data_IF_458784844901
#
_entry.id   IF_458784844901
#
_cell.length_a   1.000
_cell.length_b   1.000
_cell.length_c   1.000
_cell.angle_alpha   90.00
_cell.angle_beta   90.00
_cell.angle_gamma   90.00
#
_symmetry.space_group_name_H-M   'P 1'
#
loop_
_entity.id
_entity.type
_entity.pdbx_description
1 polymer ?
#
# COMPACT_ATOMS: atom_id res chain seq x y z
N UNK A 1 40.27 22.51 -15.75
CA UNK A 1 40.17 21.98 -14.67
C UNK A 1 39.19 22.59 -13.52
N UNK A 2 39.89 23.73 -12.74
CA UNK A 2 38.99 24.47 -11.88
C UNK A 2 37.92 25.13 -12.45
N UNK A 3 37.16 25.29 -13.55
CA UNK A 3 36.17 25.64 -14.02
C UNK A 3 35.05 23.98 -14.10
N UNK A 4 35.56 23.20 -14.61
CA UNK A 4 34.87 22.40 -14.96
C UNK A 4 34.14 21.59 -13.18
N UNK A 5 35.09 21.38 -12.13
CA UNK A 5 35.15 21.09 -10.76
C UNK A 5 33.68 21.56 -10.30
N UNK A 6 33.51 22.53 -10.64
CA UNK A 6 32.48 23.68 -9.85
C UNK A 6 31.40 23.26 -10.09
N UNK A 7 30.78 22.24 -9.61
CA UNK A 7 29.65 21.41 -9.70
C UNK A 7 28.16 21.77 -8.22
N UNK A 8 28.97 22.82 -7.38
CA UNK A 8 28.76 23.04 -6.13
C UNK A 8 27.27 23.43 -6.09
N UNK A 9 26.22 23.67 -7.02
CA UNK A 9 24.91 23.73 -6.95
C UNK A 9 24.20 23.04 -7.85
N UNK A 10 24.82 21.66 -8.00
CA UNK A 10 23.89 20.72 -8.52
C UNK A 10 24.08 19.18 -7.55
N UNK A 11 23.51 18.25 -7.84
CA UNK A 11 23.39 17.38 -6.74
C UNK A 11 24.53 15.97 -7.38
N UNK A 12 25.37 16.46 -8.55
CA UNK A 12 26.33 15.70 -8.79
C UNK A 12 28.06 16.24 -8.58
N UNK A 13 28.86 14.63 -8.75
CA UNK A 13 30.09 14.72 -8.35
C UNK A 13 30.88 14.46 -10.11
N UNK A 14 32.06 14.47 -10.29
CA UNK A 14 32.94 13.99 -10.85
C UNK A 14 33.15 12.67 -10.38
N UNK A 15 32.88 11.60 -11.10
CA UNK A 15 33.66 10.31 -10.79
C UNK A 15 35.62 10.73 -11.50
N UNK A 16 35.24 10.93 -12.46
CA UNK A 16 36.80 10.79 -13.19
C UNK A 16 36.73 12.21 -14.50
N UNK A 17 37.22 12.91 -14.51
CA UNK A 17 37.30 13.74 -15.14
C UNK A 17 39.20 14.22 -16.30
N UNK A 18 38.92 13.50 -17.44
CA UNK A 18 39.72 13.25 -18.19
C UNK A 18 39.18 14.80 -19.45
N UNK A 19 40.65 15.54 -19.73
CA UNK A 19 40.27 16.89 -20.11
C UNK A 19 41.52 16.60 -21.21
N UNK A 20 41.57 15.89 -22.67
CA UNK A 20 42.57 16.36 -24.11
C UNK A 20 42.11 17.47 -24.83
N UNK A 21 43.19 18.37 -24.39
CA UNK A 21 43.11 19.31 -25.35
C UNK A 21 44.34 19.86 -26.37
N UNK A 22 44.24 19.88 -27.50
CA UNK A 22 45.39 20.43 -28.54
C UNK A 22 46.52 21.75 -27.94
N UNK A 23 47.75 21.80 -28.34
CA UNK A 23 48.53 22.69 -28.41
C UNK A 23 47.69 24.00 -28.69
N UNK A 24 47.84 24.95 -28.07
CA UNK A 24 47.73 26.26 -27.90
C UNK A 24 46.00 26.63 -28.29
N UNK A 25 45.66 26.30 -27.61
CA UNK A 25 43.69 26.43 -27.70
C UNK A 25 43.99 27.80 -26.60
N UNK A 26 42.86 28.49 -26.65
CA UNK A 26 42.69 29.88 -25.81
C UNK A 26 41.06 29.50 -25.79
N UNK A 27 40.91 28.75 -24.13
CA UNK A 27 39.03 28.80 -23.97
C UNK A 27 38.90 30.04 -22.95
N UNK A 28 38.01 31.44 -23.17
CA UNK A 28 37.30 31.76 -22.22
C UNK A 28 36.17 31.27 -20.80
N UNK A 29 37.02 31.94 -20.54
CA UNK A 29 36.61 31.02 -18.98
C UNK A 29 34.70 31.19 -18.93
N UNK A 30 34.07 31.58 -19.85
CA UNK A 30 32.89 32.24 -19.81
C UNK A 30 32.22 30.80 -20.79
N UNK A 31 33.17 30.44 -21.94
CA UNK A 31 32.53 29.04 -22.42
C UNK A 31 32.51 28.06 -21.80
N UNK A 32 33.93 27.74 -21.39
CA UNK A 32 33.49 26.76 -19.91
C UNK A 32 32.56 26.39 -19.54
N UNK A 33 32.29 27.64 -18.36
CA UNK A 33 31.28 27.35 -17.43
C UNK A 33 29.55 27.11 -18.15
N UNK A 34 29.34 27.67 -19.60
CA UNK A 34 28.54 27.24 -20.65
C UNK A 34 28.42 25.95 -20.54
N UNK A 35 29.33 25.16 -21.30
CA UNK A 35 30.00 23.95 -21.29
C UNK A 35 29.28 22.88 -20.36
N UNK A 36 29.51 23.58 -18.97
CA UNK A 36 28.77 22.54 -17.89
C UNK A 36 27.94 22.52 -17.39
N UNK A 37 27.16 23.95 -17.55
CA UNK A 37 25.81 23.95 -17.16
C UNK A 37 25.21 23.57 -18.62
N UNK A 38 25.47 23.42 -19.94
CA UNK A 38 24.90 22.99 -20.33
C UNK A 38 24.84 21.20 -20.55
N UNK A 39 26.00 20.66 -20.37
CA UNK A 39 26.47 19.24 -19.95
C UNK A 39 25.29 18.67 -19.15
N UNK A 40 25.31 19.43 -17.67
CA UNK A 40 24.63 19.08 -16.72
C UNK A 40 23.10 19.15 -16.81
N UNK A 41 22.86 20.02 -17.57
CA UNK A 41 21.36 20.29 -17.84
C UNK A 41 20.78 19.36 -18.87
N UNK A 42 21.86 18.43 -20.06
CA UNK A 42 21.42 17.30 -20.42
C UNK A 42 21.25 16.59 -19.83
N UNK A 43 22.59 15.99 -19.05
CA UNK A 43 22.05 14.75 -18.26
C UNK A 43 20.93 14.93 -17.10
N UNK A 44 20.87 16.24 -16.83
CA UNK A 44 19.53 15.77 -15.89
C UNK A 44 18.29 15.71 -16.81
N UNK A 45 18.01 15.90 -17.79
CA UNK A 45 17.14 15.73 -19.01
C UNK A 45 16.91 14.38 -19.21
N UNK A 46 18.00 13.68 -19.45
CA UNK A 46 18.37 12.46 -19.90
C UNK A 46 18.16 11.35 -18.89
N UNK A 47 17.63 11.60 -17.85
CA UNK A 47 17.98 11.32 -16.52
C UNK A 47 16.83 10.91 -15.77
N UNK A 48 15.58 12.02 -16.30
CA UNK A 48 14.75 12.53 -15.79
C UNK A 48 13.72 11.79 -17.04
N UNK A 49 14.33 10.84 -18.45
CA UNK A 49 13.18 11.27 -19.52
C UNK A 49 12.52 9.94 -19.38
N UNK A 50 13.01 8.80 -18.42
CA UNK A 50 12.58 7.57 -18.55
C UNK A 50 10.82 7.61 -17.56
N UNK A 51 10.98 9.12 -16.60
CA UNK A 51 10.07 9.13 -15.48
C UNK A 51 9.13 10.19 -16.03
N UNK A 52 9.42 10.60 -17.20
CA UNK A 52 8.28 11.86 -17.84
C UNK A 52 7.04 11.14 -18.24
N UNK A 53 6.18 11.67 -17.60
CA UNK A 53 4.63 10.93 -18.30
C UNK A 53 4.51 12.13 -19.47
N UNK A 54 4.08 11.88 -20.30
CA UNK A 54 2.83 12.68 -21.63
C UNK A 54 1.71 12.35 -20.82
N UNK A 55 1.32 13.85 -20.51
CA UNK A 55 -0.67 13.92 -20.42
C UNK A 55 -1.05 13.86 -21.13
N UNK A 56 -2.09 12.79 -21.22
CA UNK A 56 -3.24 12.11 -21.44
C UNK A 56 -4.25 13.43 -21.86
N UNK A 57 -4.79 13.91 -22.47
CA UNK A 57 -5.38 14.80 -23.28
C UNK A 57 -6.81 14.45 -23.09
N UNK A 58 -6.83 12.88 -22.62
CA UNK A 58 -8.18 12.37 -22.35
C UNK A 58 -9.11 12.80 -20.43
N UNK A 59 -10.24 13.46 -20.20
CA UNK A 59 -10.16 13.30 -19.11
C UNK A 59 -10.51 12.60 -18.74
N UNK A 60 -10.02 11.72 -17.46
CA UNK A 60 -10.70 10.31 -16.82
C UNK A 60 -11.95 11.37 -16.38
N UNK A 61 -13.61 10.83 -16.99
CA UNK A 61 -14.59 11.43 -16.36
C UNK A 61 -14.55 9.82 -15.45
N UNK A 62 -14.26 10.11 -14.67
CA UNK A 62 -15.12 8.94 -13.28
C UNK A 62 -16.34 8.90 -13.35
N UNK A 63 -16.78 7.80 -14.00
CA UNK A 63 -18.34 7.48 -14.03
C UNK A 63 -18.38 6.85 -12.49
N UNK A 64 -19.71 7.74 -11.82
CA UNK A 64 -19.19 7.23 -10.37
C UNK A 64 -20.39 5.96 -10.57
N UNK A 65 -19.95 4.81 -10.31
CA UNK A 65 -20.96 3.85 -10.23
C UNK A 65 -21.85 4.09 -9.25
N UNK A 66 -22.87 4.51 -9.47
CA UNK A 66 -24.19 4.41 -8.42
C UNK A 66 -24.15 3.66 -7.55
N UNK A 67 -24.13 3.75 -6.17
CA UNK A 67 -24.27 2.87 -5.19
C UNK A 67 -25.12 1.88 -5.44
N UNK A 68 -25.11 0.57 -5.59
CA UNK A 68 -26.02 -0.31 -5.75
C UNK A 68 -26.84 -0.45 -4.42
N UNK A 69 -28.18 -0.08 -4.45
CA UNK A 69 -29.04 -0.31 -3.15
C UNK A 69 -29.07 -1.77 -2.49
N UNK A 70 -28.51 -1.73 -1.71
CA UNK A 70 -27.57 -3.11 -1.24
C UNK A 70 -28.80 -3.13 0.24
N UNK A 71 -30.00 -3.99 -0.03
CA UNK A 71 -30.41 -4.26 1.78
C UNK A 71 -29.67 -5.39 1.87
N UNK A 72 -28.68 -5.61 2.18
CA UNK A 72 -27.50 -6.35 3.10
C UNK A 72 -27.70 -5.94 4.10
N UNK A 73 -28.16 -7.07 4.96
CA UNK A 73 -28.20 -7.21 6.80
C UNK A 73 -26.78 -6.65 6.99
N UNK A 74 -26.93 -5.38 7.96
CA UNK A 74 -25.12 -5.26 8.51
C UNK A 74 -24.86 -6.73 9.32
N UNK A 75 -23.04 -6.83 8.80
CA UNK A 75 -22.89 -7.98 9.85
C UNK A 75 -21.25 -6.57 10.73
N UNK A 76 -21.24 -7.41 11.99
CA UNK A 76 -20.43 -7.11 12.73
C UNK A 76 -19.17 -7.84 12.51
N UNK A 77 -17.79 -7.10 12.20
CA UNK A 77 -16.76 -7.66 13.02
C UNK A 77 -15.63 -7.09 13.78
N UNK A 78 -15.38 -7.79 14.41
CA UNK A 78 -14.43 -6.73 15.46
C UNK A 78 -12.71 -7.92 14.86
N UNK A 79 -11.81 -6.49 15.44
CA UNK A 79 -10.20 -6.94 15.30
C UNK A 79 -9.98 -7.25 16.66
N UNK A 80 -9.19 -8.27 16.82
CA UNK A 80 -8.83 -8.61 18.10
C UNK A 80 -7.11 -8.67 18.66
N UNK A 81 -6.51 -8.03 19.05
CA UNK A 81 -5.14 -8.06 19.32
C UNK A 81 -4.32 -9.04 20.12
N UNK A 82 -5.11 -9.62 20.85
CA UNK A 82 -4.73 -10.72 22.07
C UNK A 82 -6.27 -12.47 21.54
N UNK A 83 -5.45 -13.55 22.55
CA UNK A 83 -6.12 -14.58 22.51
C UNK A 83 -7.41 -14.41 22.80
N UNK A 84 -7.02 -13.81 23.84
CA UNK A 84 -8.25 -13.93 25.57
C UNK A 84 -9.59 -12.97 24.55
N UNK A 85 -9.15 -12.04 24.39
CA UNK A 85 -10.06 -11.21 23.98
C UNK A 85 -11.09 -12.10 22.33
N UNK A 86 -9.96 -12.12 21.21
CA UNK A 86 -10.75 -13.60 20.60
C UNK A 86 -11.71 -14.43 21.13
N UNK A 87 -11.20 -15.36 21.91
CA UNK A 87 -11.58 -16.25 23.02
C UNK A 87 -13.17 -16.09 24.15
N UNK A 88 -12.77 -14.89 24.17
CA UNK A 88 -14.05 -14.28 24.60
C UNK A 88 -15.07 -13.88 23.64
N UNK A 89 -14.73 -12.62 22.53
CA UNK A 89 -15.84 -12.67 21.68
C UNK A 89 -16.13 -13.51 20.58
N UNK A 90 -15.53 -14.03 20.58
CA UNK A 90 -15.66 -15.71 19.72
C UNK A 90 -17.55 -16.16 20.10
N UNK A 91 -17.58 -15.61 21.39
CA UNK A 91 -18.79 -16.64 21.95
C UNK A 91 -20.17 -15.64 21.37
N UNK A 92 -19.73 -14.65 21.34
CA UNK A 92 -21.28 -13.25 20.74
C UNK A 92 -21.34 -13.85 19.29
N UNK A 93 -23.27 -13.96 19.50
CA UNK A 93 -23.62 -14.55 18.17
C UNK A 93 -23.33 -12.82 16.78
N UNK A 94 -24.09 -12.13 17.68
CA UNK A 94 -23.62 -10.85 16.94
C UNK A 94 -22.27 -10.88 15.82
N UNK A 95 -20.93 -11.04 16.46
CA UNK A 95 -20.14 -11.39 15.43
C UNK A 95 -20.26 -12.20 14.69
N UNK A 96 -20.28 -11.71 13.39
CA UNK A 96 -19.79 -12.28 12.04
C UNK A 96 -19.09 -13.13 11.52
N UNK A 97 -17.72 -11.93 12.42
CA UNK A 97 -16.44 -12.05 11.89
C UNK A 97 -15.13 -11.49 12.76
N UNK A 98 -14.01 -11.65 12.82
CA UNK A 98 -12.78 -11.74 13.62
C UNK A 98 -11.37 -11.66 12.32
N UNK A 99 -11.04 -10.09 12.87
CA UNK A 99 -9.95 -10.05 12.70
C UNK A 99 -8.83 -10.25 13.44
N UNK A 100 -7.44 -11.33 13.24
CA UNK A 100 -7.03 -11.38 14.23
C UNK A 100 -5.53 -11.81 13.94
N UNK A 101 -4.29 -11.54 14.78
CA UNK A 101 -3.00 -11.70 14.68
C UNK A 101 -2.85 -13.00 14.56
N UNK A 102 -1.35 -13.42 14.20
CA UNK A 102 -0.65 -14.70 13.99
C UNK A 102 -1.48 -15.99 15.39
N UNK A 103 -1.01 -15.27 16.31
CA UNK A 103 -1.01 -16.48 18.14
C UNK A 103 -2.88 -16.74 17.88
N UNK A 104 -3.40 -15.74 17.83
CA UNK A 104 -4.96 -15.49 17.44
C UNK A 104 -5.50 -16.48 16.81
N UNK A 105 -5.12 -16.18 15.66
CA UNK A 105 -5.56 -17.10 14.47
C UNK A 105 -5.05 -18.74 14.65
N UNK A 106 -3.81 -18.71 14.80
CA UNK A 106 -3.31 -20.08 14.89
C UNK A 106 -3.72 -20.88 16.19
N UNK A 107 -4.66 -20.18 17.27
CA UNK A 107 -4.76 -21.14 18.34
C UNK A 107 -6.83 -21.28 17.53
N UNK A 108 -7.25 -19.86 17.31
CA UNK A 108 -8.74 -20.44 16.54
C UNK A 108 -9.17 -21.19 15.14
N UNK A 109 -7.63 -21.55 14.37
CA UNK A 109 -7.89 -22.40 13.47
C UNK A 109 -7.46 -23.81 13.95
N UNK A 110 -6.23 -24.70 15.24
CA UNK A 110 -6.43 -25.60 15.46
C UNK A 110 -7.88 -26.41 16.59
N UNK A 111 -8.97 -24.92 16.71
CA UNK A 111 -9.90 -25.51 17.63
C UNK A 111 -11.25 -25.41 16.85
N UNK A 112 -10.75 -25.26 15.53
CA UNK A 112 -11.81 -25.45 14.24
C UNK A 112 -12.97 -24.19 14.28
N UNK A 113 -12.79 -23.32 14.86
CA UNK A 113 -13.72 -21.92 15.19
C UNK A 113 -13.57 -21.45 13.85
N UNK A 114 -12.94 -21.49 12.48
CA UNK A 114 -13.46 -20.82 11.52
C UNK A 114 -14.48 -21.63 11.02
N UNK A 115 -15.10 -22.73 11.16
CA UNK A 115 -16.29 -22.85 10.32
C UNK A 115 -17.74 -22.35 11.15
N UNK A 116 -17.63 -21.83 12.17
CA UNK A 116 -18.40 -20.99 13.27
C UNK A 116 -18.88 -19.28 12.67
N UNK A 117 -17.64 -18.50 12.55
CA UNK A 117 -17.14 -17.16 12.12
C UNK A 117 -16.23 -17.12 11.06
N UNK A 118 -16.18 -16.56 9.99
CA UNK A 118 -15.72 -15.54 9.40
C UNK A 118 -13.76 -15.31 9.81
N UNK A 119 -12.95 -15.88 9.84
CA UNK A 119 -11.90 -15.43 10.35
C UNK A 119 -10.70 -14.92 9.10
N UNK A 120 -9.84 -13.91 9.29
CA UNK A 120 -9.36 -13.12 8.63
C UNK A 120 -7.81 -12.53 9.44
N UNK A 121 -6.76 -12.80 8.67
CA UNK A 121 -5.70 -12.99 9.59
C UNK A 121 -4.88 -11.29 9.03
N UNK A 122 -4.82 -10.46 10.13
CA UNK A 122 -4.20 -9.33 10.67
C UNK A 122 -2.55 -9.65 9.97
N UNK A 123 -2.49 -8.39 9.17
CA UNK A 123 -1.03 -8.28 8.64
C UNK A 123 -0.67 -7.38 9.20
N UNK A 124 0.80 -7.07 9.84
CA UNK A 124 1.29 -5.49 10.73
C UNK A 124 1.15 -4.69 9.63
N UNK A 125 1.32 -3.25 10.69
CA UNK A 125 1.15 -2.08 9.48
C UNK A 125 2.55 -1.81 8.99
N UNK A 126 3.72 -2.16 9.42
CA UNK A 126 5.06 -2.38 8.70
C UNK A 126 5.37 -4.13 8.91
N UNK A 127 6.02 -4.03 8.03
CA UNK A 127 6.96 -5.43 7.11
C UNK A 127 8.02 -4.80 6.93
N UNK A 128 8.93 -5.66 7.65
CA UNK A 128 10.56 -5.81 8.19
C UNK A 128 10.93 -6.92 7.06
N UNK A 129 11.76 -6.79 6.19
CA UNK A 129 12.68 -8.47 6.25
C UNK A 129 11.44 -9.56 5.11
N UNK A 130 12.34 -10.99 5.59
CA UNK A 130 10.73 -11.72 4.93
C UNK A 130 9.69 -12.12 6.00
N UNK A 131 8.93 -12.67 5.77
CA UNK A 131 8.04 -13.45 6.25
C UNK A 131 8.90 -14.55 7.01
N UNK A 132 8.29 -15.38 8.66
CA UNK A 132 8.94 -15.99 9.23
C UNK A 132 8.80 -17.58 8.03
N UNK A 133 9.82 -18.64 7.98
CA UNK A 133 9.61 -19.80 7.63
C UNK A 133 8.15 -20.30 7.42
N UNK A 134 7.99 -20.51 6.57
CA UNK A 134 6.83 -22.14 6.92
C UNK A 134 5.55 -20.68 6.93
N UNK A 135 5.51 -19.36 6.83
CA UNK A 135 4.53 -18.79 7.06
C UNK A 135 3.68 -18.56 6.17
N UNK A 136 4.29 -18.53 4.59
CA UNK A 136 2.75 -19.15 3.45
C UNK A 136 2.30 -20.34 3.38
N UNK A 137 3.03 -21.19 3.56
CA UNK A 137 2.60 -22.79 4.04
C UNK A 137 1.51 -22.45 4.49
N UNK A 138 1.62 -22.61 5.93
CA UNK A 138 0.60 -22.45 6.89
C UNK A 138 -0.82 -21.44 6.58
N UNK A 139 -0.39 -20.38 6.16
CA UNK A 139 -1.81 -19.46 5.40
C UNK A 139 -2.72 -20.03 4.63
N UNK A 140 -1.58 -20.81 3.43
CA UNK A 140 -2.23 -21.71 2.50
C UNK A 140 -3.32 -22.69 2.99
N UNK A 141 -2.76 -23.44 3.74
CA UNK A 141 -3.38 -24.54 4.59
C UNK A 141 -4.64 -24.06 5.30
N UNK A 142 -4.45 -22.61 6.00
CA UNK A 142 -5.72 -21.65 6.54
C UNK A 142 -6.44 -21.73 5.53
N UNK A 143 -6.15 -21.02 4.45
CA UNK A 143 -7.33 -20.54 3.52
C UNK A 143 -7.84 -22.30 2.86
N UNK A 144 -7.55 -23.23 2.58
CA UNK A 144 -7.89 -24.66 2.27
C UNK A 144 -8.67 -24.93 3.43
N UNK A 145 -8.44 -24.74 4.77
CA UNK A 145 -9.49 -24.83 5.52
C UNK A 145 -10.35 -24.02 6.36
N UNK A 146 -10.75 -22.80 5.94
CA UNK A 146 -11.87 -22.02 5.73
C UNK A 146 -11.76 -20.61 6.05
N UNK A 147 -10.11 -20.01 6.34
CA UNK A 147 -9.83 -19.05 6.86
C UNK A 147 -10.33 -17.54 5.26
N UNK A 148 -10.96 -16.63 5.75
CA UNK A 148 -11.77 -15.82 4.69
C UNK A 148 -10.66 -15.20 3.95
N UNK A 149 -9.57 -15.06 4.46
CA UNK A 149 -8.68 -14.28 3.91
C UNK A 149 -7.92 -13.11 4.94
N UNK A 150 -7.00 -11.70 4.42
CA UNK A 150 -6.17 -11.53 4.89
C UNK A 150 -6.79 -9.62 5.11
N UNK A 151 -6.83 -8.82 6.53
CA UNK A 151 -6.18 -7.39 6.48
C UNK A 151 -5.00 -6.94 6.08
N UNK A 152 -5.00 -6.34 4.96
CA UNK A 152 -3.76 -5.72 4.76
C UNK A 152 -3.96 -4.37 5.01
N UNK A 153 -2.41 -3.82 5.48
CA UNK A 153 -2.59 -2.47 6.00
C UNK A 153 -0.87 -2.08 5.45
N UNK A 154 0.07 -2.74 4.28
CA UNK A 154 0.85 -1.75 3.76
C UNK A 154 0.80 -2.30 2.35
N UNK A 155 1.43 -1.98 1.34
CA UNK A 155 1.60 -2.09 -0.04
C UNK A 155 2.83 -3.60 0.15
N UNK A 156 3.56 -3.46 0.94
CA UNK A 156 4.38 -4.62 1.03
C UNK A 156 4.27 -6.34 0.88
N UNK A 157 3.31 -6.20 1.72
CA UNK A 157 2.42 -7.08 2.36
C UNK A 157 0.84 -7.34 1.22
N UNK A 158 0.13 -6.36 0.76
CA UNK A 158 -0.15 -6.68 -0.73
C UNK A 158 0.87 -7.25 -1.88
N UNK A 159 1.79 -6.76 -1.85
CA UNK A 159 2.82 -7.25 -3.08
C UNK A 159 3.35 -8.68 -2.96
N UNK A 160 3.59 -9.16 -1.27
CA UNK A 160 3.52 -10.19 -1.48
C UNK A 160 2.25 -11.40 -1.76
N UNK A 161 1.40 -10.79 -1.14
CA UNK A 161 0.25 -11.83 -1.38
C UNK A 161 -0.40 -11.57 -2.89
N UNK A 162 -0.59 -10.51 -3.45
CA UNK A 162 -0.39 -10.31 -5.24
C UNK A 162 0.23 -11.49 -5.58
N UNK A 163 1.85 -11.53 -5.29
CA UNK A 163 2.77 -12.63 -5.79
C UNK A 163 2.63 -14.15 -5.61
N UNK A 164 1.49 -14.19 -4.58
CA UNK A 164 1.25 -15.83 -4.71
C UNK A 164 -0.41 -15.78 -5.32
N UNK A 165 -1.02 -15.06 -5.84
CA UNK A 165 -2.21 -14.86 -6.58
C UNK A 165 -3.66 -14.95 -5.36
N UNK A 166 -3.08 -14.17 -4.13
CA UNK A 166 -4.08 -14.15 -3.51
C UNK A 166 -4.72 -12.69 -3.03
N UNK A 167 -4.95 -12.32 -4.26
CA UNK A 167 -5.89 -10.67 -4.48
C UNK A 167 -7.18 -10.91 -3.72
N UNK A 168 -8.01 -11.61 -3.69
CA UNK A 168 -9.23 -12.16 -3.62
C UNK A 168 -9.58 -12.16 -2.30
N UNK A 169 -8.52 -12.99 -1.64
CA UNK A 169 -8.63 -12.83 -0.11
C UNK A 169 -8.49 -11.41 0.43
N UNK A 170 -7.52 -10.82 -0.04
CA UNK A 170 -7.18 -9.29 0.74
C UNK A 170 -8.63 -7.95 1.06
N UNK A 171 -8.62 -8.01 2.19
CA UNK A 171 -9.32 -6.94 2.91
C UNK A 171 -8.30 -5.58 2.73
N UNK A 172 -8.84 -4.62 2.13
CA UNK A 172 -7.79 -3.41 2.44
C UNK A 172 -8.12 -2.40 3.88
N UNK A 173 -7.36 -2.67 4.46
CA UNK A 173 -7.51 -1.69 6.29
C UNK A 173 -7.42 0.09 5.88
N UNK A 174 -8.09 0.58 6.65
CA UNK A 174 -7.42 2.30 6.52
C UNK A 174 -6.31 2.94 5.66
N UNK A 175 -5.22 2.12 6.41
CA UNK A 175 -4.03 2.81 6.20
C UNK A 175 -3.85 2.36 4.63
N UNK A 176 -4.34 2.14 3.66
CA UNK A 176 -4.61 1.69 2.24
C UNK A 176 -4.84 3.06 1.50
N UNK A 177 -5.58 3.77 2.30
CA UNK A 177 -5.97 4.84 1.70
C UNK A 177 -6.58 4.66 0.92
N UNK A 178 -8.20 4.37 0.63
CA UNK A 178 -9.29 4.24 -0.56
C UNK A 178 -10.31 5.29 -0.53
N UNK A 179 -9.68 6.52 -0.70
CA UNK A 179 -10.11 7.86 -0.07
C UNK A 179 -11.66 8.36 -1.45
N UNK A 180 -11.30 7.55 -2.57
CA UNK A 180 -12.89 7.77 -3.43
C UNK A 180 -12.52 6.98 -4.40
N UNK A 181 -13.79 7.03 -5.53
CA UNK A 181 -14.30 6.09 -6.37
C UNK A 181 -12.96 5.55 -7.50
N UNK A 182 -12.04 6.28 -7.78
CA UNK A 182 -10.64 5.84 -8.39
C UNK A 182 -9.78 5.05 -7.65
N UNK A 183 -9.60 5.54 -6.61
CA UNK A 183 -8.91 4.22 -5.69
C UNK A 183 -9.24 3.27 -5.57
N UNK A 184 -11.08 3.01 -5.02
CA UNK A 184 -12.04 1.86 -5.02
C UNK A 184 -11.70 0.95 -6.06
N UNK A 185 -11.98 1.64 -7.71
CA UNK A 185 -11.68 0.79 -8.61
C UNK A 185 -10.66 0.41 -9.02
N UNK A 186 -9.68 1.10 -9.03
CA UNK A 186 -8.48 1.06 -8.98
C UNK A 186 -8.17 -0.57 -8.02
N UNK A 187 -8.73 -0.70 -6.93
CA UNK A 187 -8.11 -1.96 -6.01
C UNK A 187 -9.37 -2.78 -6.41
N UNK A 188 -9.92 -2.59 -7.10
CA UNK A 188 -11.34 -3.68 -8.14
C UNK A 188 -10.86 -4.44 -9.32
N UNK A 189 -10.02 -3.18 -10.21
CA UNK A 189 -9.02 -4.17 -11.48
C UNK A 189 -8.09 -4.88 -10.78
N UNK A 190 -7.53 -4.53 -9.41
CA UNK A 190 -6.05 -5.65 -9.00
C UNK A 190 -6.86 -6.72 -8.24
N UNK A 191 -8.59 -6.90 -8.40
CA UNK A 191 -8.84 -8.23 -8.17
C UNK A 191 -9.60 -8.16 -6.17
N UNK A 192 -9.59 -6.85 -5.83
CA UNK A 192 -9.89 -6.43 -4.51
C UNK A 192 -10.86 -5.57 -4.39
N UNK A 193 -11.85 -6.34 -3.67
CA UNK A 193 -13.03 -5.80 -3.51
C UNK A 193 -13.82 -5.47 -2.47
N UNK A 194 -13.19 -6.15 -1.05
CA UNK A 194 -12.82 -4.97 0.03
C UNK A 194 -12.22 -4.31 0.63
N UNK A 195 -12.96 -3.24 1.50
CA UNK A 195 -11.96 -2.20 2.36
C UNK A 195 -12.51 -1.24 2.79
N UNK A 196 -11.51 -0.73 4.03
CA UNK A 196 -12.16 -0.18 4.89
C UNK A 196 -12.56 1.22 4.50
N UNK A 197 -12.83 2.15 5.04
CA UNK A 197 -13.19 3.40 4.94
C UNK A 197 -12.19 4.42 5.92
N UNK A 198 -11.47 4.99 5.37
CA UNK A 198 -10.40 6.09 6.07
C UNK A 198 -11.05 6.69 7.01
N UNK A 199 -10.54 7.25 8.08
CA UNK A 199 -10.89 7.66 9.42
C UNK A 199 -10.77 8.79 8.94
N UNK A 200 -10.66 9.79 8.16
CA UNK A 200 -9.86 10.92 7.87
C UNK A 200 -11.49 11.43 7.17
N UNK A 201 -12.26 10.67 6.47
CA UNK A 201 -13.60 10.99 5.48
C UNK A 201 -14.16 11.65 6.28
N UNK A 202 -15.07 12.82 5.94
CA UNK A 202 -16.34 13.20 6.71
C UNK A 202 -17.76 12.46 6.27
N UNK A 203 -18.46 12.49 6.73
CA UNK A 203 -20.06 12.28 6.32
C UNK A 203 -20.33 12.24 4.65
N UNK A 204 -20.41 13.95 4.56
CA UNK A 204 -20.22 14.62 3.03
C UNK A 204 -19.53 13.61 1.60
N UNK A 205 -17.96 13.52 2.07
CA UNK A 205 -17.13 12.27 1.24
C UNK A 205 -17.45 10.86 1.17
N UNK A 206 -17.99 10.60 2.64
CA UNK A 206 -18.40 9.01 2.18
C UNK A 206 -19.54 9.20 1.64
N UNK A 207 -20.71 9.73 2.13
CA UNK A 207 -21.96 9.64 0.89
C UNK A 207 -21.85 9.84 -0.78
N UNK A 208 -20.67 10.52 -1.09
CA UNK A 208 -20.24 10.48 -2.40
C UNK A 208 -19.47 9.21 -2.99
N UNK A 209 -18.72 8.46 -1.63
CA UNK A 209 -18.13 7.15 -2.62
C UNK A 209 -19.17 6.08 -2.63
N UNK A 210 -18.38 5.01 -3.37
CA UNK A 210 -18.60 3.45 -3.49
C UNK A 210 -18.26 2.65 -2.23
N UNK A 211 -19.20 2.35 -1.60
CA UNK A 211 -19.41 1.84 -0.09
C UNK A 211 -19.77 0.47 -0.82
N UNK A 212 -20.19 -0.14 -1.54
CA UNK A 212 -21.00 -1.40 -1.46
C UNK A 212 -20.06 -2.53 -1.06
N UNK A 213 -19.26 -2.32 -0.60
CA UNK A 213 -17.91 -3.47 -0.28
C UNK A 213 -17.36 -3.10 0.83
N UNK A 214 -17.43 -1.84 1.51
CA UNK A 214 -16.59 -0.94 2.50
C UNK A 214 -17.47 -1.59 3.74
N UNK A 215 -16.11 -1.78 4.57
CA UNK A 215 -16.27 -1.81 6.23
C UNK A 215 -16.30 -0.31 6.58
N UNK A 216 -16.52 -0.12 7.92
CA UNK A 216 -16.70 1.00 8.69
C UNK A 216 -15.87 0.87 10.22
N UNK A 217 -14.99 1.42 10.70
CA UNK A 217 -14.75 1.40 11.91
C UNK A 217 -15.51 2.17 12.65
N UNK A 218 -16.24 1.43 13.69
CA UNK A 218 -17.48 2.53 14.67
C UNK A 218 -16.81 2.29 16.20
N UNK A 219 -15.82 1.95 16.54
CA UNK A 219 -15.14 2.02 17.30
C UNK A 219 -13.86 1.06 17.75
N UNK A 220 -12.71 1.80 18.53
CA UNK A 220 -12.00 1.15 19.00
C UNK A 220 -10.69 2.51 18.68
N UNK A 221 -9.76 2.28 19.37
CA UNK A 221 -8.30 3.07 19.38
C UNK A 221 -7.40 3.41 18.32
N UNK A 222 -7.80 4.37 17.51
CA UNK A 222 -6.86 5.02 16.13
C UNK A 222 -5.47 5.02 16.64
N UNK A 223 -4.40 4.31 15.53
CA UNK A 223 -3.20 4.64 16.08
C UNK A 223 -2.86 5.91 15.37
N UNK A 224 -2.27 6.77 16.35
CA UNK A 224 -1.98 8.03 15.91
C UNK A 224 -0.40 8.40 15.20
N UNK A 225 -0.06 7.48 15.85
CA UNK A 225 1.76 7.02 15.26
C UNK A 225 2.41 5.55 15.19
N UNK A 226 2.60 5.47 14.21
CA UNK A 226 3.28 3.56 14.31
C UNK A 226 4.82 4.00 13.58
N UNK A 227 6.03 3.29 14.50
CA UNK A 227 7.16 3.56 14.26
C UNK A 227 7.45 2.08 14.47
N UNK A 228 8.82 2.00 13.44
CA UNK A 228 9.48 1.01 12.72
C UNK A 228 11.04 1.07 13.74
N UNK A 229 11.17 1.50 14.91
CA UNK A 229 12.35 1.73 15.61
C UNK A 229 13.07 -0.16 15.28
N UNK A 230 14.64 -0.06 15.48
CA UNK A 230 15.40 -1.46 15.57
C UNK A 230 15.39 -1.19 17.58
#
# INVERSE_FOLDING_TARGET
RKQMDKLGNTEFEWDELDIQMGEQIFLPVKTLNELRREAIALLEQELCAPYRRSATDTPVMATADKPADTNSSLSILVSCETVDQALLLYKNPEISGMYLYYDAMSLCMSKGLQYQKDLYLTLPYITRGSAPEGFFETCSQWLENGMKGFLVRNLESYGMLRHLGWQKYCVLDTSIYTWNNESVSFWKKEGILRNTVPYELNEKEIAHRNNSNSEMIIYGNIPLMLSAQC
#
